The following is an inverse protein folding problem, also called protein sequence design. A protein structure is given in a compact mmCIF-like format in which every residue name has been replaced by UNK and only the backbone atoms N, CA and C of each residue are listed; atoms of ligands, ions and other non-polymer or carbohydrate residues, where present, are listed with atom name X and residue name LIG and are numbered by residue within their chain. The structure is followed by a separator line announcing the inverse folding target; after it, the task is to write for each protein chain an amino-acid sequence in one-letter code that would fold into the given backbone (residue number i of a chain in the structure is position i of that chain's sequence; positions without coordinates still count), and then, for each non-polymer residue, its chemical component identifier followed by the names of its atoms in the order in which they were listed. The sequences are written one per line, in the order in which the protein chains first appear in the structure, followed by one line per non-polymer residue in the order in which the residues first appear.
data_IF_627401605408
#
_entry.id   IF_627401605408
#
_cell.length_a   1.000
_cell.length_b   1.000
_cell.length_c   1.000
_cell.angle_alpha   90.00
_cell.angle_beta   90.00
_cell.angle_gamma   90.00
#
_symmetry.space_group_name_H-M   'P 1'
#
loop_
_entity.id
_entity.type
_entity.pdbx_description
1 polymer ?
#
# COMPACT_ATOMS: atom_id res chain seq x y z
N UNK A 1 0.73 10.91 11.80
CA UNK A 1 -0.75 10.71 10.86
C UNK A 1 -1.32 9.51 11.88
N UNK A 2 -2.56 9.48 11.53
CA UNK A 2 -3.56 8.31 12.48
C UNK A 2 -3.33 7.06 11.67
N UNK A 3 -3.18 5.91 12.23
CA UNK A 3 -3.54 5.14 11.72
C UNK A 3 -4.41 4.71 10.15
N UNK A 4 -4.90 5.45 10.39
CA UNK A 4 -6.59 5.36 9.43
C UNK A 4 -6.22 5.95 8.19
N UNK A 5 -5.15 7.06 8.48
CA UNK A 5 -4.59 8.04 7.43
C UNK A 5 -3.65 7.66 6.81
N UNK A 6 -3.03 6.14 7.46
CA UNK A 6 -1.87 5.74 6.83
C UNK A 6 -2.41 4.52 6.07
N UNK A 7 -3.22 4.00 6.69
CA UNK A 7 -3.85 3.23 5.67
C UNK A 7 -4.20 3.12 4.66
N UNK A 8 -4.87 4.50 4.28
CA UNK A 8 -5.94 5.34 3.36
C UNK A 8 -4.83 5.63 2.16
N UNK A 9 -3.71 6.22 2.70
CA UNK A 9 -2.55 6.17 2.11
C UNK A 9 -1.60 5.26 1.26
N UNK A 10 -1.62 4.06 1.99
CA UNK A 10 -0.94 3.16 1.31
C UNK A 10 -2.18 2.26 0.23
N UNK A 11 -3.22 2.08 0.79
CA UNK A 11 -4.01 1.76 -0.30
C UNK A 11 -3.82 2.65 -1.33
N UNK A 12 -4.28 4.13 -1.40
CA UNK A 12 -4.49 4.63 -2.63
C UNK A 12 -3.02 5.17 -3.59
N UNK A 13 -1.98 4.89 -2.94
CA UNK A 13 -0.73 4.77 -3.71
C UNK A 13 -0.31 3.28 -4.36
N UNK A 14 -0.58 2.08 -3.80
CA UNK A 14 -0.98 0.61 -4.32
C UNK A 14 -1.53 0.85 -5.65
N UNK A 15 -3.14 1.08 -5.38
CA UNK A 15 -3.62 1.74 -6.79
C UNK A 15 -3.17 2.44 -7.53
N UNK A 16 -2.52 3.83 -7.79
CA UNK A 16 -1.72 4.38 -8.37
C UNK A 16 -0.45 4.25 -9.27
N UNK A 17 0.25 3.58 -7.77
CA UNK A 17 1.45 2.48 -8.59
C UNK A 17 0.79 1.72 -9.95
N UNK A 18 0.01 1.03 -9.54
CA UNK A 18 -1.00 -0.38 -10.54
C UNK A 18 -1.45 0.35 -12.00
N UNK A 19 -1.99 1.53 -11.66
CA UNK A 19 -2.35 1.91 -12.92
C UNK A 19 -1.30 2.93 -13.52
N UNK A 20 -0.50 3.04 -12.98
CA UNK A 20 0.97 3.62 -13.93
C UNK A 20 1.52 2.48 -14.32
N UNK A 21 2.12 1.18 -13.73
CA UNK A 21 2.58 0.33 -14.36
C UNK A 21 1.22 -0.50 -15.81
N UNK A 22 0.20 -0.07 -15.98
CA UNK A 22 -0.35 -0.13 -17.08
C UNK A 22 -0.37 0.63 -18.17
N UNK A 23 -0.01 1.69 -17.64
CA UNK A 23 0.47 2.92 -19.01
C UNK A 23 1.39 2.18 -19.53
N UNK A 24 2.16 2.33 -18.54
CA UNK A 24 3.91 1.60 -19.03
C UNK A 24 4.65 1.23 -20.20
N UNK A 25 4.88 1.72 -21.21
CA UNK A 25 5.34 0.79 -22.18
C UNK A 25 6.59 -0.11 -22.56
N UNK A 26 7.30 0.71 -21.16
CA UNK A 26 8.96 0.42 -20.80
C UNK A 26 8.75 -0.80 -20.13
N UNK A 27 8.86 -1.94 -20.06
CA UNK A 27 8.89 -3.39 -19.35
C UNK A 27 9.45 -2.80 -18.30
N UNK A 28 10.70 -2.30 -17.95
CA UNK A 28 11.81 -2.25 -16.86
C UNK A 28 10.81 -1.01 -15.64
N UNK A 29 9.97 0.08 -16.50
CA UNK A 29 9.16 0.80 -15.68
C UNK A 29 7.70 0.51 -15.19
N UNK A 30 7.44 -0.60 -15.84
CA UNK A 30 6.21 -1.43 -15.68
C UNK A 30 6.72 -2.38 -14.47
N UNK A 31 7.29 -2.93 -14.21
CA UNK A 31 7.97 -3.79 -13.32
C UNK A 31 8.56 -3.11 -11.64
N UNK A 32 8.92 -1.78 -11.81
CA UNK A 32 9.59 -0.78 -10.79
C UNK A 32 8.06 -0.67 -10.44
N UNK A 33 6.73 0.20 -11.35
CA UNK A 33 5.82 0.31 -10.55
C UNK A 33 4.85 -1.06 -9.74
N UNK A 34 5.01 -1.92 -10.38
CA UNK A 34 4.41 -3.67 -9.88
C UNK A 34 5.09 -4.02 -8.46
N UNK A 35 6.40 -3.67 -8.32
CA UNK A 35 7.62 -3.53 -7.29
C UNK A 35 6.89 -2.28 -6.43
N UNK A 36 6.55 -1.15 -6.81
CA UNK A 36 6.40 -0.46 -5.94
C UNK A 36 4.53 -0.64 -4.98
N UNK A 37 3.63 -1.18 -5.96
CA UNK A 37 2.80 -1.66 -5.40
C UNK A 37 2.29 -2.46 -4.55
N UNK A 38 3.70 -3.66 -4.40
CA UNK A 38 3.51 -4.93 -3.69
C UNK A 38 3.94 -4.38 -2.64
N UNK A 39 5.16 -3.25 -2.44
CA UNK A 39 5.60 -2.83 -1.38
C UNK A 39 4.37 -1.95 -0.57
N UNK A 40 4.00 -1.18 -1.62
CA UNK A 40 2.38 -0.61 -0.42
C UNK A 40 1.40 -1.42 -0.14
N UNK A 41 1.21 -2.43 -0.87
CA UNK A 41 0.79 -3.70 -0.27
C UNK A 41 0.74 -4.45 1.20
N UNK A 42 1.91 -4.18 1.27
CA UNK A 42 2.45 -4.99 2.25
C UNK A 42 2.54 -3.96 3.50
N UNK A 43 2.87 -2.57 3.13
CA UNK A 43 2.52 -1.89 4.24
C UNK A 43 1.37 -1.47 4.51
N UNK A 44 0.72 -1.66 3.79
CA UNK A 44 -0.98 -1.39 4.28
C UNK A 44 -1.19 -2.78 5.02
N UNK A 45 -1.19 -3.66 4.63
CA UNK A 45 -1.49 -5.04 5.68
C UNK A 45 -0.58 -4.68 6.98
N UNK A 46 0.82 -4.52 7.12
CA UNK A 46 1.45 -4.00 8.68
C UNK A 46 0.69 -3.06 9.46
N UNK A 47 0.34 -2.16 8.98
CA UNK A 47 -0.83 -0.73 9.19
C UNK A 47 -2.24 -1.39 9.99
N UNK A 48 -2.89 -2.07 9.08
CA UNK A 48 -3.96 -3.17 9.65
C UNK A 48 -3.77 -3.81 10.43
N UNK A 49 -3.05 -4.86 10.46
CA UNK A 49 -2.72 -5.63 11.42
C UNK A 49 -2.13 -5.24 13.15
N UNK A 50 -1.45 -3.81 13.09
CA UNK A 50 -1.05 -2.94 13.97
C UNK A 50 -2.58 -2.25 14.58
N UNK A 51 -3.08 -1.99 13.96
CA UNK A 51 -4.78 -1.39 14.26
C UNK A 51 -5.46 -2.38 14.92
N UNK A 52 -5.90 -3.40 14.42
CA UNK A 52 -6.41 -4.68 14.86
C UNK A 52 -5.58 -4.81 16.28
N UNK A 53 -4.53 -5.25 16.51
CA UNK A 53 -3.74 -5.68 17.45
C UNK A 53 -4.04 -4.62 18.60
N UNK A 54 -3.92 -3.38 18.54
CA UNK A 54 -3.69 -1.93 19.41
C UNK A 54 -5.86 -2.10 20.14
N UNK A 55 -6.53 -2.35 18.87
CA UNK A 55 -7.96 -2.72 19.22
C UNK A 55 -8.47 -3.41 20.57
N UNK A 56 -7.37 -4.73 19.95
CA UNK A 56 -7.47 -5.77 21.01
C UNK A 56 -7.14 -5.64 22.49
N UNK A 57 -6.07 -5.40 22.60
CA UNK A 57 -5.68 -4.43 23.60
C UNK A 57 -5.95 -3.35 24.72
N UNK A 58 -6.94 -2.73 23.87
CA UNK A 58 -7.59 -1.96 24.81
C UNK A 58 -9.37 -2.25 25.34
N UNK A 59 -9.74 -3.93 24.89
CA UNK A 59 -10.15 -4.36 24.75
C UNK A 59 -10.59 -4.86 26.38
#
# INVERSE_FOLDING_TARGET
MSATDDAEFFRRRSDQERALARESDVKAIRRLHLDLAERYTQRLRDVVARKSADTSARS
#
